data_IF_577903090614
#
_entry.id   IF_577903090614
#
_cell.length_a   1.000
_cell.length_b   1.000
_cell.length_c   1.000
_cell.angle_alpha   90.00
_cell.angle_beta   90.00
_cell.angle_gamma   90.00
#
_symmetry.space_group_name_H-M   'P 1'
#
loop_
_entity.id
_entity.type
_entity.pdbx_description
1 polymer ?
#
# COMPACT_ATOMS: atom_id res chain seq x y z
N UNK A 1 21.50 -30.79 15.04
CA UNK A 1 20.85 -29.55 14.34
C UNK A 1 19.00 -29.51 14.51
N UNK A 2 19.63 -28.44 15.73
CA UNK A 2 17.90 -28.26 16.22
C UNK A 2 17.90 -27.28 15.98
N UNK A 3 16.53 -27.44 14.72
CA UNK A 3 15.11 -26.36 13.98
C UNK A 3 14.98 -25.55 15.59
N UNK A 4 15.45 -24.38 15.56
CA UNK A 4 14.26 -23.74 16.35
C UNK A 4 13.19 -23.72 15.54
N UNK A 5 11.84 -24.10 16.09
CA UNK A 5 10.52 -23.62 15.87
C UNK A 5 10.17 -22.22 16.44
N UNK A 6 9.96 -21.38 15.64
CA UNK A 6 9.93 -20.12 16.10
C UNK A 6 9.12 -20.26 17.77
N UNK A 7 9.64 -19.23 17.88
CA UNK A 7 8.81 -19.23 19.66
C UNK A 7 7.50 -18.60 20.07
N UNK A 8 6.59 -19.20 20.53
CA UNK A 8 5.09 -19.51 20.46
C UNK A 8 4.72 -17.76 20.23
N UNK A 9 5.61 -17.17 21.28
CA UNK A 9 5.08 -15.58 21.06
C UNK A 9 5.33 -14.98 19.33
N UNK A 10 6.51 -15.68 18.91
CA UNK A 10 6.94 -15.19 17.39
C UNK A 10 5.69 -15.52 16.68
N UNK A 11 5.45 -16.44 16.73
CA UNK A 11 4.00 -16.96 15.64
C UNK A 11 2.73 -16.17 16.09
N UNK A 12 2.45 -15.84 17.65
CA UNK A 12 1.44 -15.12 18.03
C UNK A 12 1.36 -13.71 17.31
N UNK A 13 2.41 -12.76 17.54
CA UNK A 13 2.67 -12.03 17.04
C UNK A 13 2.71 -11.92 15.20
N UNK A 14 2.91 -12.87 14.85
CA UNK A 14 3.11 -12.72 13.04
C UNK A 14 1.26 -12.84 13.02
N UNK A 15 0.64 -13.95 13.84
CA UNK A 15 -1.03 -13.72 13.35
C UNK A 15 -1.82 -12.78 14.14
N UNK A 16 -1.43 -11.73 15.00
CA UNK A 16 -2.16 -10.54 15.38
C UNK A 16 -1.91 -9.83 13.67
N UNK A 17 -0.45 -9.63 13.37
CA UNK A 17 -0.29 -8.57 12.60
C UNK A 17 -1.14 -9.28 10.92
N UNK A 18 -0.96 -10.58 11.02
CA UNK A 18 -1.93 -10.67 9.48
C UNK A 18 -3.15 -10.49 9.56
N UNK A 19 -3.63 -10.42 10.78
CA UNK A 19 -5.26 -9.63 11.10
C UNK A 19 -5.64 -8.28 11.25
N UNK A 20 -4.60 -7.39 11.23
CA UNK A 20 -4.14 -6.55 11.09
C UNK A 20 -4.55 -6.07 9.57
N UNK A 21 -3.43 -6.77 9.16
CA UNK A 21 -3.38 -6.70 7.59
C UNK A 21 -4.92 -6.87 6.83
N UNK A 22 -5.45 -7.89 7.27
CA UNK A 22 -6.36 -8.58 6.73
C UNK A 22 -8.08 -7.36 6.72
N UNK A 23 -8.09 -6.39 7.82
CA UNK A 23 -8.89 -5.69 8.23
C UNK A 23 -8.41 -4.10 8.75
N UNK A 24 -7.80 -3.36 7.49
CA UNK A 24 -6.88 -2.30 8.12
C UNK A 24 -7.61 -1.10 8.61
N UNK A 25 -8.92 -0.86 8.35
CA UNK A 25 -9.75 -0.26 8.58
C UNK A 25 -10.37 -0.03 10.32
N UNK A 26 -10.49 -1.66 10.50
CA UNK A 26 -10.53 -2.10 11.50
C UNK A 26 -9.67 -2.13 12.77
N UNK A 27 -10.39 -1.12 13.87
CA UNK A 27 -9.29 -0.94 15.21
C UNK A 27 -9.12 -2.43 15.94
N UNK A 28 -10.39 -3.02 15.75
CA UNK A 28 -10.66 -3.87 16.59
C UNK A 28 -9.36 -5.07 16.95
N UNK A 29 -8.76 -5.22 15.92
CA UNK A 29 -7.61 -6.07 15.80
C UNK A 29 -6.24 -5.46 16.74
N UNK A 30 -6.36 -4.17 16.40
CA UNK A 30 -5.28 -3.22 16.56
C UNK A 30 -5.03 -3.10 18.68
N UNK A 31 -6.41 -2.96 18.65
CA UNK A 31 -6.72 -2.83 20.37
C UNK A 31 -6.11 -4.39 20.77
N UNK A 32 -6.84 -5.27 20.53
CA UNK A 32 -6.46 -6.96 20.55
C UNK A 32 -5.08 -7.23 21.03
N UNK A 33 -4.33 -6.53 19.73
CA UNK A 33 -3.32 -6.62 19.76
C UNK A 33 -2.11 -5.57 20.67
N UNK A 34 -2.82 -4.48 21.54
CA UNK A 34 -2.52 -3.64 22.24
C UNK A 34 -2.70 -4.47 23.70
N UNK A 35 -3.59 -5.23 23.62
CA UNK A 35 -3.46 -5.95 24.71
C UNK A 35 -3.05 -6.95 25.06
N UNK A 36 -2.58 -8.01 23.77
CA UNK A 36 -1.45 -8.52 24.16
C UNK A 36 -0.12 -8.20 24.31
N UNK A 37 0.42 -7.01 23.61
CA UNK A 37 1.94 -6.92 24.23
C UNK A 37 1.83 -5.89 25.66
N UNK A 38 0.77 -5.57 26.25
CA UNK A 38 0.58 -5.19 27.34
C UNK A 38 1.11 -6.38 28.07
N UNK A 39 0.34 -7.83 28.11
CA UNK A 39 0.76 -8.88 28.84
C UNK A 39 2.06 -9.36 28.77
N UNK A 40 2.55 -9.24 27.51
CA UNK A 40 3.93 -9.42 27.40
C UNK A 40 5.49 -8.31 27.84
N UNK A 41 4.98 -7.53 28.28
CA UNK A 41 5.41 -6.18 28.97
C UNK A 41 6.02 -5.50 27.78
N UNK A 42 5.36 -5.17 27.05
CA UNK A 42 5.66 -4.52 25.33
C UNK A 42 4.20 -2.63 25.80
N UNK A 43 4.58 -2.29 27.29
CA UNK A 43 3.20 -1.84 27.19
C UNK A 43 3.64 -0.29 26.64
N UNK A 44 4.58 0.24 26.01
CA UNK A 44 4.85 1.55 25.88
C UNK A 44 4.76 1.26 23.95
N UNK A 45 4.21 0.00 23.40
CA UNK A 45 3.95 0.07 22.11
C UNK A 45 2.55 0.01 22.31
N UNK A 46 1.96 -0.91 23.34
CA UNK A 46 0.36 -1.13 23.48
C UNK A 46 -0.10 0.31 23.59
N UNK A 47 0.24 0.82 24.32
CA UNK A 47 -0.36 2.39 25.11
C UNK A 47 -0.12 3.48 23.63
N UNK A 48 1.15 3.28 22.55
CA UNK A 48 1.20 4.00 21.39
C UNK A 48 0.47 3.69 20.70
N UNK A 49 -0.01 2.69 20.08
CA UNK A 49 -1.29 2.19 19.65
C UNK A 49 -2.41 2.75 19.64
N UNK A 50 -2.85 2.62 20.60
CA UNK A 50 -4.41 2.80 21.59
C UNK A 50 -4.10 4.58 21.27
N UNK A 51 -3.21 5.22 21.87
CA UNK A 51 -3.18 6.82 21.78
C UNK A 51 -3.10 6.85 20.08
N UNK A 52 -2.51 6.09 19.31
CA UNK A 52 -2.69 6.90 17.98
C UNK A 52 -4.06 6.29 17.60
N UNK A 53 -5.09 5.53 17.50
CA UNK A 53 -6.45 5.12 17.80
C UNK A 53 -7.35 6.20 17.87
N UNK A 54 -7.08 7.06 18.79
CA UNK A 54 -7.97 7.85 19.46
C UNK A 54 -7.55 9.38 19.03
N UNK A 55 -6.32 9.62 18.10
CA UNK A 55 -5.53 10.79 17.95
C UNK A 55 -4.40 10.49 16.76
N UNK A 56 -5.36 10.18 15.69
CA UNK A 56 -4.59 9.34 14.26
C UNK A 56 -3.74 10.66 14.25
N UNK A 57 -3.97 11.95 14.40
CA UNK A 57 -3.41 13.21 13.37
C UNK A 57 -1.65 13.62 13.80
N UNK A 58 -0.98 12.61 14.31
CA UNK A 58 0.19 12.38 14.27
C UNK A 58 1.28 11.56 13.64
N UNK A 59 1.37 12.00 12.22
CA UNK A 59 1.78 11.99 10.81
C UNK A 59 3.33 11.82 11.49
N UNK A 60 3.59 10.57 11.66
CA UNK A 60 5.59 10.56 12.17
C UNK A 60 5.96 10.17 10.80
N UNK A 61 6.45 10.96 9.34
CA UNK A 61 7.17 10.38 8.35
C UNK A 61 8.57 10.03 8.99
N UNK A 62 8.82 8.90 8.83
CA UNK A 62 9.82 8.09 8.78
C UNK A 62 10.70 7.69 7.65
N UNK A 63 11.81 8.43 7.38
CA UNK A 63 12.30 7.34 6.07
C UNK A 63 12.89 6.22 6.52
N UNK A 64 12.62 4.66 6.34
CA UNK A 64 12.84 3.55 6.02
C UNK A 64 14.06 3.38 5.10
N UNK A 65 15.39 3.20 5.45
CA UNK A 65 16.17 2.53 5.00
C UNK A 65 16.70 3.43 3.56
N UNK A 66 18.44 3.22 3.68
CA UNK A 66 18.87 4.03 2.21
C UNK A 66 19.72 2.72 1.35
N UNK A 67 19.36 2.88 0.34
CA UNK A 67 20.17 1.35 -0.47
C UNK A 67 21.68 1.97 -0.39
N UNK A 68 22.16 0.99 0.26
CA UNK A 68 23.54 1.15 0.52
C UNK A 68 24.47 0.85 -0.89
N UNK A 69 23.79 0.73 -2.01
CA UNK A 69 24.45 0.25 -3.27
C UNK A 69 24.07 1.58 -4.14
N UNK A 70 22.83 2.10 -4.15
CA UNK A 70 22.25 3.06 -4.99
C UNK A 70 22.52 4.50 -4.10
N UNK A 71 22.53 4.49 -3.17
CA UNK A 71 22.32 5.81 -2.15
C UNK A 71 20.68 6.13 -2.48
N UNK A 72 19.41 5.31 -3.03
CA UNK A 72 18.27 6.41 -2.76
C UNK A 72 17.39 6.16 -1.59
N UNK A 73 16.56 7.04 -1.21
CA UNK A 73 15.87 6.88 -0.09
C UNK A 73 14.42 5.73 -0.54
N UNK A 74 14.76 4.88 -0.02
CA UNK A 74 13.21 3.61 -0.35
C UNK A 74 12.10 4.00 -0.09
N UNK A 75 11.99 4.57 0.50
CA UNK A 75 9.98 4.60 1.13
C UNK A 75 9.82 6.11 2.09
N UNK A 76 8.91 6.34 2.01
CA UNK A 76 8.28 7.55 2.73
C UNK A 76 7.05 7.09 3.12
N UNK A 77 6.92 6.85 4.57
CA UNK A 77 6.07 6.15 5.12
C UNK A 77 4.92 7.08 6.03
N UNK A 78 3.68 7.04 6.32
CA UNK A 78 2.82 7.79 7.12
C UNK A 78 2.65 6.36 7.96
N UNK A 79 3.04 6.67 9.57
CA UNK A 79 2.47 6.15 10.29
C UNK A 79 1.08 6.08 11.34
N UNK A 80 -0.45 5.66 10.89
CA UNK A 80 -1.40 6.10 11.35
C UNK A 80 -2.26 5.00 12.09
N UNK A 81 -2.31 5.27 13.54
CA UNK A 81 -3.04 3.94 14.37
C UNK A 81 -2.00 3.22 14.89
N UNK A 82 -0.55 3.68 14.78
CA UNK A 82 0.58 2.49 15.23
C UNK A 82 0.73 1.73 14.14
N UNK A 83 0.52 2.28 13.26
CA UNK A 83 1.17 1.02 11.81
C UNK A 83 1.51 2.21 10.95
N UNK A 84 2.01 1.75 9.66
CA UNK A 84 2.65 1.94 8.29
C UNK A 84 1.37 2.00 7.35
N UNK A 85 0.79 3.09 6.91
CA UNK A 85 -0.39 2.28 6.33
C UNK A 85 -0.56 3.60 5.05
N UNK A 86 0.26 4.09 4.59
CA UNK A 86 1.13 5.01 3.40
C UNK A 86 2.58 4.24 3.13
N UNK A 87 2.68 4.44 1.89
CA UNK A 87 3.77 4.20 1.32
C UNK A 87 3.62 4.57 -0.05
N UNK A 88 5.01 5.70 -0.01
CA UNK A 88 5.73 6.45 -1.46
C UNK A 88 7.31 5.81 -1.97
N UNK A 89 7.09 5.80 -3.08
CA UNK A 89 8.63 4.85 -3.50
C UNK A 89 8.53 4.97 -5.11
N UNK A 90 9.36 4.33 -6.11
CA UNK A 90 9.33 4.04 -7.23
C UNK A 90 8.69 2.87 -7.25
N UNK A 91 7.71 2.77 -8.89
CA UNK A 91 7.05 2.09 -9.47
C UNK A 91 8.21 0.26 -9.15
N UNK A 92 9.76 0.70 -9.73
CA UNK A 92 10.71 -0.52 -9.66
C UNK A 92 10.47 -0.93 -8.09
N UNK A 93 10.66 -0.49 -7.32
CA UNK A 93 10.95 -0.62 -5.47
C UNK A 93 9.46 -1.33 -5.14
N UNK A 94 8.74 -0.69 -5.57
CA UNK A 94 6.99 -1.33 -5.19
C UNK A 94 6.98 -2.42 -5.86
N UNK A 95 7.29 -3.37 -6.98
CA UNK A 95 7.33 -4.18 -7.63
C UNK A 95 8.00 -5.44 -7.18
N UNK A 96 9.18 -5.21 -6.83
CA UNK A 96 9.97 -5.73 -5.70
C UNK A 96 9.92 -6.48 -4.66
N UNK A 97 9.57 -5.14 -3.99
CA UNK A 97 8.87 -6.08 -2.05
C UNK A 97 7.97 -5.55 -1.83
N UNK A 98 6.61 -5.50 -3.03
CA UNK A 98 4.83 -5.81 -2.34
C UNK A 98 4.56 -6.70 -1.27
N UNK A 99 5.23 -8.14 -1.53
CA UNK A 99 4.62 -9.13 -0.59
C UNK A 99 4.67 -8.85 0.57
N UNK A 100 6.24 -8.58 0.84
CA UNK A 100 6.86 -8.61 2.19
C UNK A 100 6.13 -7.33 2.81
N UNK A 101 5.82 -5.98 2.06
CA UNK A 101 5.27 -4.71 2.92
C UNK A 101 3.57 -5.03 3.32
N UNK A 102 3.23 -5.58 2.76
CA UNK A 102 1.96 -5.90 2.54
C UNK A 102 1.84 -7.37 3.28
N UNK A 103 2.47 -8.27 3.86
CA UNK A 103 2.38 -9.37 4.67
C UNK A 103 2.76 -8.49 6.32
N UNK A 104 3.69 -8.12 6.43
CA UNK A 104 3.97 -6.98 7.53
C UNK A 104 2.79 -5.44 7.73
N UNK A 105 2.58 -4.73 7.19
CA UNK A 105 2.17 -3.78 6.98
C UNK A 105 0.71 -3.42 6.80
N UNK A 106 -0.25 -2.94 7.61
CA UNK A 106 -1.76 -2.48 6.79
C UNK A 106 -2.08 -1.62 6.08
N UNK A 107 -1.23 -1.64 4.89
CA UNK A 107 -0.86 -0.47 3.77
C UNK A 107 -2.25 -0.42 3.23
N UNK A 108 -2.77 0.96 2.90
CA UNK A 108 -4.20 1.34 2.73
C UNK A 108 -3.65 2.03 1.53
N UNK A 109 -2.50 2.89 1.20
CA UNK A 109 -2.45 3.68 -0.10
C UNK A 109 -0.90 3.79 -0.35
N UNK A 110 -0.71 3.62 -1.80
CA UNK A 110 0.54 3.59 -2.68
C UNK A 110 0.40 4.55 -3.10
N UNK A 111 2.00 5.48 -3.15
CA UNK A 111 1.81 6.51 -4.29
C UNK A 111 3.34 6.19 -4.69
N UNK A 112 3.20 5.93 -5.87
CA UNK A 112 4.43 5.54 -7.23
C UNK A 112 4.92 7.41 -7.61
N UNK A 113 6.59 7.71 -7.13
CA UNK A 113 6.97 8.60 -7.23
C UNK A 113 7.84 8.92 -8.27
N UNK A 114 7.69 7.90 -9.65
CA UNK A 114 7.75 8.16 -10.74
C UNK A 114 6.91 7.14 -11.92
N UNK A 115 5.83 8.14 -11.56
CA UNK A 115 4.45 7.32 -12.16
C UNK A 115 3.27 8.88 -12.04
N UNK A 116 2.90 9.19 -13.32
CA UNK A 116 2.04 10.44 -13.72
C UNK A 116 1.62 10.31 -14.58
N UNK A 117 -0.19 10.03 -14.41
CA UNK A 117 -0.76 9.68 -15.92
C UNK A 117 -0.72 10.85 -17.04
N UNK A 118 -0.55 10.27 -18.46
CA UNK A 118 -0.47 11.50 -19.42
C UNK A 118 -2.13 11.61 -19.80
N UNK A 119 -2.05 13.30 -19.70
CA UNK A 119 -3.08 14.06 -19.98
C UNK A 119 -3.04 14.74 -21.38
N UNK A 120 -4.23 14.76 -22.00
CA UNK A 120 -4.29 15.28 -23.06
C UNK A 120 -5.63 16.00 -23.40
N UNK A 121 -6.36 16.64 -24.06
CA UNK A 121 -7.46 17.06 -24.29
C UNK A 121 -8.76 16.06 -24.19
N UNK A 122 -8.39 14.84 -23.69
CA UNK A 122 -9.77 13.77 -23.72
C UNK A 122 -9.10 13.09 -22.71
N UNK A 123 -8.21 13.08 -21.92
CA UNK A 123 -8.35 13.09 -20.24
C UNK A 123 -7.24 12.66 -19.98
N UNK A 124 -6.67 12.29 -18.74
CA UNK A 124 -5.50 11.97 -17.97
C UNK A 124 -5.77 9.92 -18.35
N UNK A 125 -4.52 9.31 -18.40
CA UNK A 125 -4.42 8.17 -19.45
C UNK A 125 -3.31 7.51 -18.75
N UNK A 126 -3.70 6.16 -18.54
CA UNK A 126 -3.01 4.92 -18.20
C UNK A 126 -2.25 4.34 -19.08
N UNK A 127 -0.73 3.55 -19.47
CA UNK A 127 -0.83 2.23 -20.65
C UNK A 127 -0.29 1.37 -19.87
N UNK A 128 -1.03 0.33 -20.33
CA UNK A 128 -0.19 -1.06 -19.98
C UNK A 128 0.95 -1.48 -20.83
N UNK A 129 2.18 -1.48 -19.91
CA UNK A 129 3.25 -2.01 -20.94
C UNK A 129 3.30 -3.32 -21.29
N UNK A 130 2.89 -4.31 -21.15
CA UNK A 130 2.75 -5.77 -21.30
C UNK A 130 1.95 -5.87 -22.47
N UNK A 131 1.21 -4.31 -23.24
CA UNK A 131 0.22 -4.63 -24.71
C UNK A 131 1.45 -4.81 -25.66
N UNK A 132 1.11 -5.30 -26.75
CA UNK A 132 2.01 -4.96 -27.79
C UNK A 132 2.50 -3.63 -28.65
N UNK A 133 1.05 -3.07 -28.80
CA UNK A 133 1.23 -1.38 -29.25
C UNK A 133 2.24 -1.30 -28.25
N UNK A 134 2.70 -1.06 -26.89
CA UNK A 134 3.34 -0.12 -26.01
C UNK A 134 4.96 -0.91 -25.60
N UNK A 135 5.27 -2.31 -26.29
CA UNK A 135 6.30 -3.06 -26.26
C UNK A 135 7.50 -2.28 -26.20
N UNK A 136 7.26 -1.39 -27.83
CA UNK A 136 8.55 -0.20 -28.36
C UNK A 136 8.75 0.78 -27.75
N UNK A 137 7.73 1.60 -27.19
CA UNK A 137 8.36 2.70 -26.63
C UNK A 137 9.08 2.75 -25.56
N UNK A 138 9.95 3.74 -25.71
CA UNK A 138 10.55 4.47 -24.17
C UNK A 138 9.42 4.05 -22.99
N UNK A 139 9.47 3.78 -21.73
CA UNK A 139 9.00 3.78 -20.87
C UNK A 139 9.39 5.13 -20.06
N UNK A 140 7.54 5.47 -20.18
CA UNK A 140 7.32 6.98 -19.96
C UNK A 140 6.41 6.83 -18.31
N UNK A 141 6.78 7.93 -18.04
CA UNK A 141 5.63 8.36 -16.92
C UNK A 141 4.27 7.45 -16.90
N UNK A 142 3.70 7.35 -17.57
CA UNK A 142 2.21 6.87 -17.79
C UNK A 142 1.68 5.54 -18.42
N UNK A 143 3.29 4.39 -18.14
CA UNK A 143 3.06 3.28 -18.76
C UNK A 143 3.82 2.66 -17.35
N UNK A 144 2.50 1.84 -17.15
CA UNK A 144 2.63 1.27 -15.93
C UNK A 144 2.25 -0.20 -16.00
N UNK A 145 3.23 -1.35 -15.00
CA UNK A 145 2.80 -3.10 -15.20
C UNK A 145 1.76 -3.64 -15.51
N UNK A 146 1.39 -4.48 -16.19
CA UNK A 146 0.64 -5.44 -16.79
C UNK A 146 -0.22 -5.55 -15.67
N UNK A 147 0.12 -6.09 -14.10
CA UNK A 147 -0.43 -6.49 -13.11
C UNK A 147 -1.01 -5.63 -12.48
N UNK A 148 -0.41 -4.40 -12.30
CA UNK A 148 -1.08 -2.95 -11.78
C UNK A 148 -2.27 -2.38 -13.03
N UNK A 149 -2.34 -2.64 -14.03
CA UNK A 149 -2.85 -2.12 -14.92
C UNK A 149 -4.33 -2.80 -15.03
N UNK A 150 -4.39 -3.86 -14.71
CA UNK A 150 -5.42 -4.86 -15.01
C UNK A 150 -6.28 -4.66 -13.96
N UNK A 151 -5.59 -4.02 -12.83
CA UNK A 151 -6.68 -4.40 -11.20
C UNK A 151 -7.12 -2.28 -11.26
N UNK A 152 -6.79 -1.59 -12.63
CA UNK A 152 -7.29 -0.52 -12.20
C UNK A 152 -9.09 -0.20 -12.34
N UNK A 153 -9.52 0.55 -11.56
CA UNK A 153 -11.14 0.56 -11.65
C UNK A 153 -11.28 2.30 -11.73
N UNK A 154 -12.44 2.60 -12.06
CA UNK A 154 -13.03 3.82 -12.11
C UNK A 154 -12.89 5.11 -13.04
N UNK A 155 -12.32 4.31 -14.78
CA UNK A 155 -11.99 4.84 -15.82
C UNK A 155 -13.01 5.35 -16.35
N UNK A 156 -13.10 6.29 -16.45
CA UNK A 156 -14.33 6.45 -17.60
C UNK A 156 -14.63 5.89 -18.95
N UNK A 157 -13.12 5.26 -19.50
CA UNK A 157 -13.12 4.43 -20.41
C UNK A 157 -12.02 3.75 -20.51
N UNK A 158 -12.11 2.74 -20.92
CA UNK A 158 -10.85 1.29 -21.38
C UNK A 158 -10.95 1.06 -22.73
N UNK A 159 -9.97 0.75 -23.80
CA UNK A 159 -10.06 -0.23 -24.61
C UNK A 159 -8.61 0.03 -24.77
N UNK A 160 -8.45 -1.48 -24.90
CA UNK A 160 -7.10 -1.90 -24.89
C UNK A 160 -5.65 -1.69 -24.14
N UNK A 161 -4.62 -1.33 -24.39
CA UNK A 161 -3.82 -0.43 -23.32
C UNK A 161 -3.95 0.53 -22.94
N UNK A 162 -5.21 0.94 -22.83
CA UNK A 162 -5.87 2.65 -22.84
C UNK A 162 -6.56 2.77 -21.20
N UNK A 163 -6.70 3.01 -20.54
CA UNK A 163 -7.18 3.08 -19.32
C UNK A 163 -7.47 4.73 -18.86
N UNK A 164 -8.80 5.57 -19.16
CA UNK A 164 -8.50 6.88 -19.06
C UNK A 164 -9.57 7.27 -17.63
N UNK A 165 -9.29 8.56 -17.13
CA UNK A 165 -10.21 8.76 -16.21
C UNK A 165 -10.56 10.44 -16.57
N UNK A 166 -11.51 10.39 -15.71
CA UNK A 166 -12.30 12.15 -15.45
C UNK A 166 -11.34 13.49 -15.11
N UNK A 167 -10.51 12.96 -14.14
CA UNK A 167 -9.11 13.81 -14.39
C UNK A 167 -8.01 13.29 -13.10
N UNK A 168 -7.24 14.35 -12.90
CA UNK A 168 -5.62 13.29 -12.92
C UNK A 168 -5.79 12.67 -11.11
N UNK A 169 -6.01 13.11 -10.26
CA UNK A 169 -6.64 12.78 -9.00
C UNK A 169 -7.16 11.52 -9.25
N UNK A 170 -8.46 11.14 -10.18
CA UNK A 170 -9.40 9.97 -9.75
C UNK A 170 -8.60 8.92 -10.71
N UNK A 171 -7.54 9.31 -11.58
CA UNK A 171 -6.42 8.52 -12.33
C UNK A 171 -5.41 8.18 -11.22
N UNK A 172 -5.16 8.97 -10.40
CA UNK A 172 -3.17 8.51 -9.21
C UNK A 172 -4.21 7.42 -7.98
N UNK A 173 -5.50 8.14 -8.01
CA UNK A 173 -6.49 7.50 -6.78
C UNK A 173 -6.30 5.93 -7.11
N UNK A 174 -6.80 5.46 -8.65
CA UNK A 174 -7.16 4.09 -9.32
C UNK A 174 -5.58 3.51 -9.32
N UNK A 175 -4.32 4.34 -9.48
CA UNK A 175 -3.20 3.47 -9.55
C UNK A 175 -2.77 3.45 -8.16
N UNK A 176 -3.15 4.00 -6.97
CA UNK A 176 -2.73 3.51 -5.61
C UNK A 176 -3.46 2.68 -5.31
N UNK A 177 -5.43 2.31 -5.13
CA UNK A 177 -6.15 1.17 -5.16
C UNK A 177 -5.67 0.18 -5.82
N UNK A 178 -5.09 -0.06 -7.03
CA UNK A 178 -4.55 -0.75 -7.72
C UNK A 178 -3.36 -1.47 -7.69
N UNK A 179 -2.41 -0.59 -6.81
CA UNK A 179 -1.15 -1.04 -6.17
C UNK A 179 -1.36 -1.69 -4.50
N UNK A 180 -2.44 -1.03 -4.18
CA UNK A 180 -2.94 -1.90 -2.99
C UNK A 180 -3.53 -3.43 -2.90
N UNK A 181 -4.63 -3.29 -3.83
CA UNK A 181 -5.06 -4.61 -4.19
C UNK A 181 -3.92 -5.73 -5.43
N UNK A 182 -2.92 -5.24 -5.67
CA UNK A 182 -1.48 -5.89 -6.10
C UNK A 182 -1.07 -6.49 -5.10
N UNK A 183 -0.10 -5.59 -4.02
CA UNK A 183 0.73 -5.70 -2.48
C UNK A 183 -0.35 -6.76 -2.35
N UNK A 184 -1.79 -6.95 -1.87
CA UNK A 184 -2.74 -7.48 -1.12
C UNK A 184 -2.97 -9.13 -1.72
N UNK A 185 -3.00 -9.03 -3.31
CA UNK A 185 -2.86 -10.49 -3.47
C UNK A 185 -2.00 -11.28 -3.49
N UNK A 186 -0.48 -10.73 -4.20
CA UNK A 186 0.83 -11.29 -3.29
C UNK A 186 0.91 -11.83 -1.85
N UNK A 187 0.75 -11.08 -1.04
CA UNK A 187 0.60 -11.34 0.35
C UNK A 187 -0.24 -12.56 0.78
N UNK A 188 -1.18 -12.98 -0.22
CA UNK A 188 -2.35 -13.65 0.00
C UNK A 188 -3.43 -13.12 0.96
N UNK A 189 -3.61 -11.84 0.79
CA UNK A 189 -4.90 -11.30 2.17
C UNK A 189 -6.23 -10.84 0.86
N UNK A 190 -7.20 -10.93 1.88
CA UNK A 190 -8.49 -10.55 0.87
C UNK A 190 -8.58 -9.29 -0.38
N UNK A 191 -9.25 -8.85 -1.10
CA UNK A 191 -9.23 -7.60 -1.63
C UNK A 191 -9.39 -6.82 -0.94
N UNK A 192 -9.00 -6.12 -0.58
CA UNK A 192 -9.76 -4.57 0.27
C UNK A 192 -10.85 -4.01 0.15
N UNK A 193 -11.60 -3.63 1.19
CA UNK A 193 -13.18 -3.40 1.57
C UNK A 193 -12.90 -1.92 1.52
N UNK A 194 -12.84 -0.73 0.72
CA UNK A 194 -12.74 0.29 1.33
C UNK A 194 -13.75 1.08 1.62
N UNK A 195 -13.79 1.73 2.60
CA UNK A 195 -14.97 2.75 3.65
C UNK A 195 -15.65 3.47 2.59
N UNK A 196 -16.58 3.86 2.60
CA UNK A 196 -17.54 4.53 1.42
C UNK A 196 -16.95 5.77 1.54
N UNK A 197 -16.45 6.44 0.57
CA UNK A 197 -16.18 8.00 0.72
C UNK A 197 -17.40 8.53 1.23
N UNK A 198 -17.11 8.89 2.44
CA UNK A 198 -18.32 10.06 2.78
C UNK A 198 -17.95 11.44 2.35
N UNK A 199 -19.18 11.22 1.35
CA UNK A 199 -19.10 12.84 0.28
C UNK A 199 -18.09 13.83 0.85
N UNK A 200 -17.46 14.82 1.11
CA UNK A 200 -17.18 15.71 1.65
C UNK A 200 -18.23 16.81 0.93
N UNK A 201 -19.19 16.78 1.74
CA UNK A 201 -20.30 17.70 0.99
C UNK A 201 -19.60 19.35 1.54
N UNK A 202 -19.39 20.03 0.80
CA UNK A 202 -18.92 21.50 0.49
C UNK A 202 -17.85 21.93 1.43
#
# INVERSE_FOLDING_TARGET
MIDMMPTQTASDRAAFLRRICETPFDDTPRLIYGDWLEEIGEVREAEFIREQIVRPSMIISLATDIDEITGERFFEYDQCRGFFESLECSCSNFMEHAEELFSEHPLTRVKLTDKRPFSDQRGPTWLNRGHPLIQGFQPSENVIETEIFDLLTGFKRHRGPISRFIDSESALEALSRACVDYGRELAGLPKMVWPVEQNKSS
#
